data_IF_784505214325
#
_entry.id   IF_784505214325
#
_cell.length_a   1.000
_cell.length_b   1.000
_cell.length_c   1.000
_cell.angle_alpha   90.00
_cell.angle_beta   90.00
_cell.angle_gamma   90.00
#
_symmetry.space_group_name_H-M   'P 1'
#
loop_
_entity.id
_entity.type
_entity.pdbx_description
1 polymer ?
#
# COMPACT_ATOMS: atom_id res chain seq x y z
N UNK A 1 -0.86 -19.73 -17.86
CA UNK A 1 -1.65 -18.71 -18.50
C UNK A 1 -2.97 -19.23 -17.01
N UNK A 2 -2.59 -18.53 -15.96
CA UNK A 2 -3.47 -18.44 -14.91
C UNK A 2 -3.57 -18.03 -13.50
N UNK A 3 -3.28 -16.82 -13.31
CA UNK A 3 -2.87 -16.50 -12.18
C UNK A 3 -2.74 -14.68 -11.90
N UNK A 4 -2.54 -14.11 -13.47
CA UNK A 4 -3.43 -12.77 -13.46
C UNK A 4 -4.94 -12.41 -13.34
N UNK A 5 -5.88 -13.38 -13.35
CA UNK A 5 -7.11 -13.42 -13.05
C UNK A 5 -7.53 -13.46 -12.09
N UNK A 6 -6.81 -14.33 -10.98
CA UNK A 6 -6.99 -14.56 -9.72
C UNK A 6 -6.49 -13.53 -8.89
N UNK A 7 -5.24 -12.63 -9.61
CA UNK A 7 -5.00 -11.34 -8.19
C UNK A 7 -5.70 -10.18 -8.52
N UNK A 8 -6.33 -10.47 -9.58
CA UNK A 8 -7.51 -8.88 -10.14
C UNK A 8 -8.64 -9.35 -9.30
N UNK A 9 -9.23 -10.51 -9.77
CA UNK A 9 -10.67 -11.11 -8.39
C UNK A 9 -9.96 -11.08 -7.45
N UNK A 10 -9.05 -11.33 -6.83
CA UNK A 10 -9.25 -11.20 -5.13
C UNK A 10 -9.31 -9.51 -5.19
N UNK A 11 -8.20 -8.59 -5.64
CA UNK A 11 -8.37 -7.25 -6.04
C UNK A 11 -10.01 -6.72 -6.06
N UNK A 12 -11.16 -6.94 -6.62
CA UNK A 12 -12.15 -6.51 -7.03
C UNK A 12 -13.26 -6.94 -5.94
N UNK A 13 -12.81 -8.00 -4.89
CA UNK A 13 -13.52 -8.67 -3.71
C UNK A 13 -13.10 -7.64 -2.58
N UNK A 14 -12.30 -6.75 -2.80
CA UNK A 14 -12.03 -5.96 -1.35
C UNK A 14 -12.85 -4.61 -1.24
N UNK A 15 -13.75 -4.17 -2.12
CA UNK A 15 -15.35 -3.27 -1.91
C UNK A 15 -16.27 -3.52 -0.46
N UNK A 16 -15.87 -4.69 -0.12
CA UNK A 16 -16.41 -4.95 1.43
C UNK A 16 -15.37 -5.14 2.56
N UNK A 17 -15.83 -3.78 3.73
CA UNK A 17 -14.35 -3.72 4.65
C UNK A 17 -14.64 -5.04 5.91
N UNK A 18 -15.40 -5.36 5.46
CA UNK A 18 -15.97 -6.97 6.50
C UNK A 18 -15.27 -7.75 6.71
N UNK A 19 -14.70 -8.00 5.11
CA UNK A 19 -13.86 -9.24 4.41
C UNK A 19 -12.07 -9.32 5.00
N UNK A 20 -11.69 -8.19 5.96
CA UNK A 20 -10.19 -7.89 6.26
C UNK A 20 -9.72 -9.15 6.55
N UNK A 21 -10.16 -10.09 7.38
CA UNK A 21 -9.80 -10.94 7.88
C UNK A 21 -9.91 -12.15 7.32
N UNK A 22 -10.73 -12.36 6.43
CA UNK A 22 -11.07 -13.52 5.52
C UNK A 22 -9.83 -13.23 4.50
N UNK A 23 -9.69 -11.82 4.15
CA UNK A 23 -8.65 -11.83 2.93
C UNK A 23 -7.05 -11.88 3.63
N UNK A 24 -7.01 -11.40 4.93
CA UNK A 24 -5.92 -11.73 5.10
C UNK A 24 -5.45 -13.45 5.61
N UNK A 25 -6.62 -13.82 5.91
CA UNK A 25 -6.66 -15.65 6.36
C UNK A 25 -6.17 -16.57 4.67
N UNK A 26 -7.04 -16.06 3.64
CA UNK A 26 -6.76 -16.23 2.60
C UNK A 26 -5.60 -15.75 1.69
N UNK A 27 -4.48 -14.77 2.31
CA UNK A 27 -3.33 -14.49 1.71
C UNK A 27 -3.84 -13.78 0.74
N UNK A 28 -4.53 -12.73 0.70
CA UNK A 28 -4.55 -11.71 -0.28
C UNK A 28 -3.68 -10.42 0.07
N UNK A 29 -2.70 -10.72 1.22
CA UNK A 29 -1.74 -9.75 1.54
C UNK A 29 -0.63 -9.83 0.67
N UNK A 30 -0.16 -11.09 0.71
CA UNK A 30 0.48 -12.28 0.01
C UNK A 30 0.71 -11.71 -1.57
N UNK A 31 -0.51 -12.36 -1.94
CA UNK A 31 -1.16 -11.89 -3.50
C UNK A 31 -1.05 -10.44 -3.90
N UNK A 32 -1.05 -9.77 -3.17
CA UNK A 32 -1.13 -7.94 -3.53
C UNK A 32 0.44 -7.63 -3.49
N UNK A 33 1.26 -8.17 -2.96
CA UNK A 33 2.15 -8.06 -2.91
C UNK A 33 3.12 -8.58 -4.30
N UNK A 34 3.01 -9.95 -4.03
CA UNK A 34 3.36 -11.00 -5.29
C UNK A 34 2.82 -9.82 -6.65
N UNK A 35 1.63 -9.66 -6.97
CA UNK A 35 1.02 -8.91 -8.06
C UNK A 35 2.42 -7.56 -8.09
N UNK A 36 2.41 -6.95 -6.95
CA UNK A 36 2.98 -5.54 -7.37
C UNK A 36 5.01 -6.16 -7.93
N UNK A 37 5.54 -6.99 -7.41
CA UNK A 37 6.43 -7.78 -7.83
C UNK A 37 6.64 -8.12 -9.45
N UNK A 38 5.36 -8.64 -9.79
CA UNK A 38 5.06 -9.43 -11.28
C UNK A 38 5.14 -8.47 -12.32
N UNK A 39 4.16 -7.23 -11.45
CA UNK A 39 3.82 -5.91 -12.44
C UNK A 39 4.54 -4.62 -11.81
N UNK A 40 5.17 -4.56 -11.96
CA UNK A 40 5.90 -3.37 -11.29
C UNK A 40 5.87 -1.76 -12.60
N UNK A 41 5.19 -2.36 -13.39
CA UNK A 41 5.53 -0.94 -14.58
C UNK A 41 3.41 -0.75 -14.71
N UNK A 42 2.88 -1.64 -14.03
CA UNK A 42 1.48 -1.34 -14.75
C UNK A 42 0.57 -0.35 -13.02
N UNK A 43 0.58 1.33 -13.41
CA UNK A 43 -0.08 1.39 -12.39
C UNK A 43 -1.35 1.52 -11.81
N UNK A 44 -1.85 0.32 -12.38
CA UNK A 44 -3.22 0.46 -12.11
C UNK A 44 -2.86 -1.03 -10.73
N UNK A 45 -2.01 -2.03 -11.31
CA UNK A 45 -1.84 -3.01 -10.12
C UNK A 45 -0.86 -2.62 -9.13
N UNK A 46 -0.23 -1.59 -8.91
CA UNK A 46 0.23 -1.27 -8.12
C UNK A 46 -0.67 -0.34 -7.21
N UNK A 47 -1.19 0.73 -7.78
CA UNK A 47 -2.03 1.60 -7.09
C UNK A 47 -3.25 0.55 -6.32
N UNK A 48 -3.79 -0.01 -6.97
CA UNK A 48 -4.75 -1.20 -6.46
C UNK A 48 -4.10 -1.89 -5.01
N UNK A 49 -3.10 -3.01 -5.38
CA UNK A 49 -1.96 -3.19 -4.07
C UNK A 49 -1.77 -2.68 -3.35
N UNK A 50 -1.53 -1.27 -3.25
CA UNK A 50 -1.41 -0.35 -1.98
C UNK A 50 -2.82 0.07 -1.49
N UNK A 51 -3.56 0.00 -2.23
CA UNK A 51 -5.34 0.26 -1.72
C UNK A 51 -5.93 -1.19 -0.59
N UNK A 52 -5.63 -2.21 -1.04
CA UNK A 52 -5.73 -3.62 -0.31
C UNK A 52 -5.07 -3.31 0.77
N UNK A 53 -3.48 -3.30 0.73
CA UNK A 53 -2.05 -3.04 2.01
C UNK A 53 -3.13 -1.98 3.03
N UNK A 54 -3.37 -0.86 2.52
CA UNK A 54 -4.28 0.05 3.18
C UNK A 54 -5.56 -0.90 4.13
N UNK A 55 -6.49 -0.95 3.48
CA UNK A 55 -7.77 -1.87 3.87
C UNK A 55 -7.57 -2.57 4.78
N UNK A 56 -6.41 -3.26 4.84
CA UNK A 56 -5.90 -4.45 5.64
C UNK A 56 -5.63 -3.67 6.96
N UNK A 57 -4.77 -3.03 7.02
CA UNK A 57 -4.22 -2.06 8.31
C UNK A 57 -5.17 -1.24 9.16
N UNK A 58 -5.40 -0.29 8.22
CA UNK A 58 -6.82 0.91 8.79
C UNK A 58 -7.54 -0.02 9.56
N UNK A 59 -7.79 -1.12 10.00
CA UNK A 59 -9.20 -1.73 10.19
C UNK A 59 -7.87 -2.74 11.85
N UNK A 60 -7.49 -2.76 10.92
CA UNK A 60 -6.59 -4.26 12.18
C UNK A 60 -5.07 -4.02 12.00
N UNK A 61 -4.74 -3.30 13.24
CA UNK A 61 -3.27 -2.82 13.52
C UNK A 61 -2.51 -4.21 13.27
N UNK A 62 -3.15 -5.32 14.18
CA UNK A 62 -2.03 -6.35 14.37
C UNK A 62 -1.53 -7.22 13.01
N UNK A 63 -2.57 -6.77 12.18
CA UNK A 63 -1.69 -7.14 10.70
C UNK A 63 -0.42 -6.78 10.21
N UNK A 64 -0.08 -5.14 10.90
CA UNK A 64 0.54 -4.17 10.63
C UNK A 64 2.08 -4.79 9.83
N UNK A 65 2.12 -6.02 11.35
CA UNK A 65 3.67 -6.43 11.52
C UNK A 65 3.84 -7.48 10.64
N UNK A 66 3.01 -8.60 10.73
CA UNK A 66 3.10 -9.31 9.72
C UNK A 66 3.45 -9.09 7.99
N UNK A 67 2.46 -7.95 7.77
CA UNK A 67 2.28 -7.61 6.69
C UNK A 67 3.97 -6.82 5.77
N UNK A 68 4.68 -5.96 6.69
CA UNK A 68 6.10 -5.63 7.11
C UNK A 68 6.82 -6.49 6.81
N UNK A 69 6.61 -7.95 7.48
CA UNK A 69 7.46 -8.76 7.15
C UNK A 69 7.59 -9.39 6.18
N UNK A 70 6.49 -9.50 5.19
CA UNK A 70 6.89 -10.05 3.75
C UNK A 70 7.34 -8.97 2.68
N UNK A 71 7.87 -7.53 3.38
CA UNK A 71 8.55 -6.68 2.35
C UNK A 71 7.81 -5.92 1.94
N UNK A 72 6.19 -5.46 2.57
CA UNK A 72 5.37 -4.70 1.95
C UNK A 72 6.00 -2.85 2.07
N UNK A 73 6.93 -2.50 2.78
CA UNK A 73 7.45 -1.28 2.82
C UNK A 73 8.32 -0.90 1.60
N UNK A 74 9.40 -2.01 0.98
CA UNK A 74 10.28 -2.09 0.06
C UNK A 74 9.17 -1.73 -1.36
N UNK A 75 7.70 -2.16 -1.32
CA UNK A 75 7.52 -2.59 -3.15
C UNK A 75 6.43 -1.42 -2.85
N UNK A 76 5.51 -0.80 -1.68
CA UNK A 76 5.14 0.23 -1.35
C UNK A 76 5.93 1.64 -1.61
N UNK A 77 6.91 1.82 -1.14
CA UNK A 77 7.66 2.78 -1.62
C UNK A 77 8.34 2.66 -2.78
N UNK A 78 8.46 1.79 -3.97
CA UNK A 78 8.78 1.25 -4.99
C UNK A 78 7.33 2.14 -5.81
N UNK A 79 6.53 1.09 -5.79
CA UNK A 79 5.32 2.03 -6.41
C UNK A 79 4.85 3.37 -6.28
N UNK A 80 5.38 4.10 -5.07
CA UNK A 80 5.21 5.38 -5.17
C UNK A 80 6.33 6.27 -5.74
N UNK A 81 7.51 5.66 -5.49
CA UNK A 81 8.60 6.75 -6.83
C UNK A 81 8.48 6.38 -8.07
N UNK A 82 7.81 4.82 -8.77
CA UNK A 82 7.74 4.84 -10.28
C UNK A 82 6.12 5.56 -10.47
N UNK A 83 4.95 5.72 -9.94
CA UNK A 83 4.37 5.88 -10.25
C UNK A 83 3.43 7.08 -9.65
N UNK A 84 3.10 8.32 -10.19
CA UNK A 84 2.50 9.24 -9.45
C UNK A 84 1.27 9.22 -9.11
N UNK A 85 0.22 8.70 -9.98
CA UNK A 85 -1.01 8.30 -9.13
C UNK A 85 -1.10 6.86 -8.06
N UNK A 86 0.31 6.53 -7.97
CA UNK A 86 -0.17 5.85 -6.25
C UNK A 86 0.47 6.26 -5.30
N UNK A 87 1.24 7.76 -5.24
CA UNK A 87 1.63 8.46 -4.10
C UNK A 87 0.46 8.82 -3.05
N UNK A 88 -0.24 9.20 -2.91
CA UNK A 88 -1.11 9.25 -2.34
C UNK A 88 -1.91 7.64 -1.02
N UNK A 89 -2.07 7.10 -2.51
CA UNK A 89 -2.45 5.72 -1.70
C UNK A 89 -1.43 5.08 -1.04
N UNK A 90 -0.25 4.65 -1.67
CA UNK A 90 0.76 4.69 -0.99
C UNK A 90 1.29 5.33 0.11
N UNK A 91 1.62 6.70 0.48
CA UNK A 91 1.61 7.41 1.77
C UNK A 91 1.07 7.08 2.66
N UNK A 92 -0.62 6.73 2.52
CA UNK A 92 -1.06 6.47 3.23
C UNK A 92 -1.24 4.86 3.68
N UNK A 93 -0.74 3.80 2.64
CA UNK A 93 -0.58 2.39 3.69
C UNK A 93 0.70 2.58 4.43
N UNK A 94 1.50 3.02 4.05
CA UNK A 94 3.05 3.62 4.82
C UNK A 94 2.55 3.20 6.06
N UNK A 95 2.14 5.07 6.35
CA UNK A 95 1.44 5.40 7.73
C UNK A 95 0.88 4.34 7.95
N UNK A 96 -0.01 3.76 7.83
CA UNK A 96 -1.28 2.75 8.37
C UNK A 96 -0.54 1.37 8.48
N UNK A 97 0.46 1.49 8.45
CA UNK A 97 1.71 0.67 9.01
C UNK A 97 2.33 0.64 9.61
N UNK A 98 2.26 1.62 9.87
CA UNK A 98 3.53 2.35 11.43
C UNK A 98 4.77 2.47 10.69
N UNK A 99 5.04 1.89 9.79
CA UNK A 99 6.31 2.63 8.87
C UNK A 99 6.73 4.68 9.24
N UNK A 100 7.68 4.67 9.30
CA UNK A 100 8.24 6.08 9.59
C UNK A 100 8.09 6.64 7.73
N UNK A 101 6.98 7.32 7.50
CA UNK A 101 7.49 7.95 6.21
C UNK A 101 8.46 8.91 6.65
N UNK A 102 9.70 8.90 6.01
CA UNK A 102 10.28 10.31 5.86
C UNK A 102 9.42 11.28 4.91
N UNK A 103 8.44 12.19 5.41
CA UNK A 103 7.50 12.82 4.61
C UNK A 103 8.90 13.85 4.00
N UNK A 104 9.88 13.51 3.56
CA UNK A 104 10.66 14.41 2.15
C UNK A 104 9.75 15.57 1.47
N UNK A 105 9.02 16.69 2.53
CA UNK A 105 8.44 17.43 2.10
C UNK A 105 9.19 18.23 1.13
N UNK A 106 8.53 18.04 0.03
CA UNK A 106 9.83 18.98 -1.20
C UNK A 106 9.15 20.48 -1.17
N UNK A 107 8.95 20.84 -0.24
CA UNK A 107 8.15 22.50 -0.18
C UNK A 107 8.82 22.26 1.48
N UNK A 108 9.82 23.12 1.14
CA UNK A 108 10.95 23.42 2.82
C UNK A 108 9.54 25.08 2.72
N UNK A 109 8.75 25.22 3.36
CA UNK A 109 7.60 26.69 4.07
C UNK A 109 8.72 27.42 4.88
N UNK A 110 9.74 27.62 4.63
CA UNK A 110 10.93 28.62 5.31
C UNK A 110 10.03 29.52 6.15
N UNK A 111 9.62 29.26 7.26
CA UNK A 111 8.93 29.92 8.60
C UNK A 111 9.83 31.12 8.66
N UNK A 112 9.36 32.02 7.42
CA UNK A 112 9.78 33.44 7.53
C UNK A 112 9.54 34.27 8.85
N UNK A 113 10.53 34.38 10.26
CA UNK A 113 10.49 35.02 11.21
C UNK A 113 10.14 36.03 11.30
N UNK A 114 8.78 36.38 11.24
CA UNK A 114 8.27 37.70 11.93
C UNK A 114 8.78 38.22 13.14
N UNK A 115 10.22 39.15 13.00
CA UNK A 115 10.22 39.41 14.06
C UNK A 115 9.56 40.67 14.70
N UNK A 116 9.07 41.06 15.93
CA UNK A 116 8.96 41.50 16.09
C UNK A 116 8.88 43.30 16.50
#
# INVERSE_FOLDING_TARGET
VCDQGCAALAMLALRKPENCKVIMEGGGALTALQAMKIHPKDANVQKQACMVIRNLVSRTQDFSQPILEMGAESLILKARSTHKDCDDIAKAALRDLGCKVELRELWTGQKGNIVH
#
